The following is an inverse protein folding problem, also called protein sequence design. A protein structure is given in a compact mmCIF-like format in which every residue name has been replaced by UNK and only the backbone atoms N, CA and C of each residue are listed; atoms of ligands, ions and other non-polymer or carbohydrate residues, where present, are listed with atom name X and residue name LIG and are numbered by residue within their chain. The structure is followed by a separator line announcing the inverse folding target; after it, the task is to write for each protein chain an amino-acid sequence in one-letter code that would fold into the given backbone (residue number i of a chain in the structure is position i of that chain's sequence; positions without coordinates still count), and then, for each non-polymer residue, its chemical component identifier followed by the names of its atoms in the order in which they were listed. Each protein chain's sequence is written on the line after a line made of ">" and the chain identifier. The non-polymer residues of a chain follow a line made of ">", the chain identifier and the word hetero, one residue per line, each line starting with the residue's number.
data_IF_300843953150
#
_entry.id   IF_300843953150
#
_cell.length_a   1.000
_cell.length_b   1.000
_cell.length_c   1.000
_cell.angle_alpha   90.00
_cell.angle_beta   90.00
_cell.angle_gamma   90.00
#
_symmetry.space_group_name_H-M   'P 1'
#
loop_
_entity.id
_entity.type
_entity.pdbx_description
1 polymer ?
#
# COMPACT_ATOMS: atom_id res chain seq x y z
N UNK A 1 3.23 14.50 24.13
CA UNK A 1 3.90 13.04 23.62
C UNK A 1 3.48 13.11 22.27
N UNK A 2 4.43 12.75 21.38
CA UNK A 2 3.54 12.42 19.45
C UNK A 2 3.71 10.71 19.73
N UNK A 3 2.11 10.61 18.90
CA UNK A 3 1.82 9.00 18.81
C UNK A 3 2.49 8.76 17.66
N UNK A 4 2.86 7.32 17.86
CA UNK A 4 3.44 5.95 16.36
C UNK A 4 2.82 5.26 16.90
N UNK A 5 2.55 4.84 15.53
CA UNK A 5 2.41 2.95 15.53
C UNK A 5 2.75 2.66 13.88
N UNK A 6 3.11 1.87 13.81
CA UNK A 6 3.24 0.57 12.51
C UNK A 6 2.31 -0.19 12.22
N UNK A 7 1.07 -0.20 11.40
CA UNK A 7 0.60 -1.32 11.24
C UNK A 7 0.51 -1.86 10.13
N UNK A 8 0.37 -3.60 9.58
CA UNK A 8 0.43 -4.45 8.52
C UNK A 8 -1.07 -4.50 7.90
N UNK A 9 -0.79 -4.06 6.71
CA UNK A 9 -2.39 -4.63 5.79
C UNK A 9 -2.12 -5.57 4.70
N UNK A 10 -1.03 -5.73 4.82
CA UNK A 10 -0.94 -7.05 3.85
C UNK A 10 0.15 -7.94 4.03
N UNK A 11 -0.07 -8.97 4.45
CA UNK A 11 0.85 -10.11 4.78
C UNK A 11 1.35 -11.73 4.56
N UNK A 12 1.96 -11.75 3.45
CA UNK A 12 2.39 -12.93 2.16
C UNK A 12 1.20 -13.20 1.37
N UNK A 13 -0.24 -12.04 0.97
CA UNK A 13 -1.01 -12.43 0.22
C UNK A 13 -0.27 -11.96 -0.92
N UNK A 14 -1.02 -13.13 -1.88
CA UNK A 14 -0.74 -13.36 -3.53
C UNK A 14 -1.24 -12.26 -4.10
N UNK A 15 -0.68 -11.09 -4.91
CA UNK A 15 -1.51 -10.10 -5.56
C UNK A 15 -1.70 -10.82 -7.28
N UNK A 16 -2.06 -10.41 -7.60
CA UNK A 16 -2.12 -10.43 -9.59
C UNK A 16 -3.63 -9.79 -10.12
N UNK A 17 -3.73 -9.58 -11.13
CA UNK A 17 -4.33 -8.59 -11.59
C UNK A 17 -5.04 -7.72 -11.15
N UNK A 18 -6.32 -7.07 -10.46
CA UNK A 18 -6.24 -6.18 -9.68
C UNK A 18 -6.27 -6.98 -8.43
N UNK A 19 -5.85 -6.17 -7.50
CA UNK A 19 -6.07 -6.19 -5.93
C UNK A 19 -5.42 -4.75 -5.19
N UNK A 20 -6.05 -5.26 -4.06
CA UNK A 20 -6.49 -4.06 -3.03
C UNK A 20 -5.55 -4.53 -1.38
N UNK A 21 -4.09 -3.77 -0.98
CA UNK A 21 -4.47 -4.23 0.75
C UNK A 21 -5.60 -3.72 1.39
N UNK A 22 -5.63 -4.51 2.78
CA UNK A 22 -7.26 -4.15 3.93
C UNK A 22 -6.44 -2.80 3.98
N UNK A 23 -7.65 -1.99 4.28
CA UNK A 23 -8.10 -0.52 4.61
C UNK A 23 -7.64 -0.38 5.72
N UNK A 24 -7.32 0.57 6.33
CA UNK A 24 -6.80 0.87 7.98
C UNK A 24 -6.81 2.54 8.28
N UNK A 25 -7.79 2.64 9.49
CA UNK A 25 -8.15 3.66 10.05
C UNK A 25 -6.89 4.44 10.69
N UNK A 26 -6.65 5.71 9.91
CA UNK A 26 -5.76 6.79 10.00
C UNK A 26 -6.27 7.93 10.21
N UNK A 27 -7.07 8.15 10.57
CA UNK A 27 -7.85 9.81 11.16
C UNK A 27 -7.26 10.52 12.15
N UNK A 28 -6.32 9.75 13.00
CA UNK A 28 -5.52 10.61 14.08
C UNK A 28 -4.18 11.06 13.30
N UNK A 29 -3.84 10.44 12.59
CA UNK A 29 -2.17 10.58 11.95
C UNK A 29 -2.09 11.70 11.05
N UNK A 30 -1.29 12.64 11.46
CA UNK A 30 -0.57 13.49 10.37
C UNK A 30 0.15 13.03 9.38
N UNK A 31 0.79 12.12 9.41
CA UNK A 31 1.79 11.54 8.12
C UNK A 31 1.86 9.85 8.34
N UNK A 32 2.00 9.41 7.09
CA UNK A 32 2.00 7.90 6.85
C UNK A 32 3.28 7.90 5.39
N UNK A 33 4.33 6.55 6.01
CA UNK A 33 5.49 5.93 5.41
C UNK A 33 4.37 4.91 5.21
N UNK A 34 4.41 4.37 3.82
CA UNK A 34 3.91 2.88 3.27
C UNK A 34 5.09 2.28 2.82
N UNK A 35 5.40 1.70 2.82
CA UNK A 35 6.75 0.38 3.01
C UNK A 35 5.97 -0.94 2.28
N UNK A 36 6.29 -1.19 0.98
CA UNK A 36 5.86 -2.39 0.12
C UNK A 36 7.46 -3.58 0.10
N UNK A 37 6.94 -4.43 0.77
CA UNK A 37 8.38 -5.24 0.08
C UNK A 37 7.78 -6.42 -0.27
N UNK A 38 8.32 -6.95 -1.77
CA UNK A 38 7.80 -8.17 -2.23
C UNK A 38 8.65 -9.84 -1.75
N UNK A 39 7.79 -10.49 -1.76
CA UNK A 39 8.27 -11.84 -0.78
C UNK A 39 8.52 -13.26 -1.85
N UNK A 40 8.37 -12.88 -2.81
CA UNK A 40 7.69 -13.57 -3.84
C UNK A 40 7.23 -13.44 -5.05
N UNK A 41 7.65 -13.67 -6.24
CA UNK A 41 7.08 -13.35 -7.41
C UNK A 41 6.95 -14.19 -8.76
N UNK A 42 5.89 -13.84 -10.05
CA UNK A 42 5.52 -14.79 -10.71
C UNK A 42 5.99 -13.40 -12.27
N UNK A 43 6.47 -14.23 -13.57
CA UNK A 43 5.87 -12.80 -14.42
C UNK A 43 7.12 -11.62 -14.02
N UNK A 44 6.52 -10.37 -14.69
CA UNK A 44 6.89 -9.14 -14.18
C UNK A 44 5.69 -8.56 -13.78
N UNK A 45 6.13 -8.40 -12.27
CA UNK A 45 5.56 -7.74 -11.55
C UNK A 45 5.92 -6.27 -11.27
N UNK A 46 6.97 -5.65 -11.80
CA UNK A 46 7.39 -4.79 -11.81
C UNK A 46 7.21 -3.57 -12.38
N UNK A 47 6.28 -4.19 -13.72
CA UNK A 47 5.40 -3.07 -14.53
C UNK A 47 3.98 -2.95 -14.12
N UNK A 48 3.70 -3.33 -13.06
CA UNK A 48 2.11 -2.97 -12.33
C UNK A 48 2.34 -1.82 -11.48
N UNK A 49 1.17 -1.26 -12.04
CA UNK A 49 0.95 0.08 -10.79
C UNK A 49 0.36 -0.21 -10.26
N UNK A 50 0.91 0.44 -9.15
CA UNK A 50 0.06 0.39 -7.71
C UNK A 50 0.62 2.18 -7.01
N UNK A 51 -0.62 2.38 -6.59
CA UNK A 51 -0.90 3.94 -6.09
C UNK A 51 -1.75 3.84 -4.44
N UNK A 52 -1.62 5.02 -3.71
CA UNK A 52 -2.62 5.17 -2.46
C UNK A 52 -3.69 5.55 -2.68
N UNK A 53 -5.36 4.87 -2.14
CA UNK A 53 -5.82 5.75 -2.13
C UNK A 53 -6.64 6.16 -0.75
N UNK A 54 -7.75 6.93 -0.75
CA UNK A 54 -8.46 7.31 0.32
C UNK A 54 -9.87 7.29 0.73
N UNK A 55 -9.91 7.58 1.51
CA UNK A 55 -11.72 7.23 1.65
C UNK A 55 -11.98 7.94 3.27
N UNK A 56 -12.95 8.56 3.25
CA UNK A 56 -13.68 9.01 4.89
C UNK A 56 -14.61 7.80 5.29
N UNK A 57 -14.86 6.53 4.72
CA UNK A 57 -15.76 5.89 5.39
C UNK A 57 -15.18 4.46 5.31
N UNK A 58 -14.30 4.01 4.42
CA UNK A 58 -13.43 2.82 3.90
C UNK A 58 -13.92 2.22 3.01
N UNK A 59 -15.35 2.42 2.22
CA UNK A 59 -16.16 2.20 1.35
C UNK A 59 -15.93 2.49 0.05
N UNK A 60 -15.80 4.20 -0.17
CA UNK A 60 -15.64 4.75 -1.40
C UNK A 60 -14.40 5.04 -1.47
N UNK A 61 -13.56 4.96 -2.53
CA UNK A 61 -11.98 5.43 -2.07
C UNK A 61 -12.10 6.10 -3.97
N UNK A 62 -11.03 7.27 -3.34
CA UNK A 62 -10.55 8.07 -4.21
C UNK A 62 -8.72 8.18 -4.30
N UNK A 63 -8.22 8.24 -5.53
CA UNK A 63 -7.07 8.43 -6.01
C UNK A 63 -6.23 9.10 -5.32
N UNK A 64 -5.19 9.14 -4.48
CA UNK A 64 -4.72 10.23 -3.68
C UNK A 64 -3.69 10.56 -4.23
N UNK A 65 -3.09 10.48 -5.39
CA UNK A 65 -2.58 10.77 -6.46
C UNK A 65 -0.54 9.85 -6.49
N UNK A 66 -0.05 9.93 -5.26
CA UNK A 66 0.78 8.88 -4.97
C UNK A 66 1.14 7.61 -5.41
N UNK A 67 1.85 7.59 -6.21
CA UNK A 67 2.24 6.57 -6.79
C UNK A 67 3.52 5.32 -6.12
N UNK A 68 2.78 4.05 -5.52
CA UNK A 68 3.95 2.98 -5.23
C UNK A 68 4.85 2.14 -6.11
N UNK A 69 6.18 2.10 -6.27
CA UNK A 69 6.40 1.79 -7.45
C UNK A 69 6.47 -0.46 -6.90
N UNK A 70 6.40 -1.21 -7.53
CA UNK A 70 6.37 -2.65 -7.13
C UNK A 70 8.21 -3.21 -7.36
N UNK A 71 8.96 -3.24 -5.58
CA UNK A 71 9.95 -3.86 -5.45
C UNK A 71 10.18 -5.18 -6.43
N UNK A 72 11.59 -5.55 -6.57
CA UNK A 72 11.75 -6.52 -6.79
C UNK A 72 11.94 -7.56 -5.35
N UNK A 73 11.74 -9.13 -5.46
CA UNK A 73 11.58 -9.99 -4.64
C UNK A 73 12.87 -9.73 -3.67
N UNK A 74 12.81 -9.26 -2.11
CA UNK A 74 13.47 -9.13 -1.22
C UNK A 74 13.84 -7.71 -1.26
N UNK A 75 13.37 -6.99 -2.04
CA UNK A 75 13.83 -5.66 -2.45
C UNK A 75 12.16 -4.88 -1.26
N UNK A 76 12.65 -3.46 -1.13
CA UNK A 76 11.55 -2.96 -0.28
C UNK A 76 11.12 -1.31 -1.47
N UNK A 77 10.22 -1.30 -1.11
CA UNK A 77 9.77 0.04 -2.24
C UNK A 77 9.26 0.93 -1.31
N UNK A 78 8.97 2.52 -1.27
CA UNK A 78 8.26 3.21 0.14
C UNK A 78 7.81 4.61 -1.14
N UNK A 79 6.50 5.04 -0.26
CA UNK A 79 5.60 6.52 -0.85
C UNK A 79 5.70 7.02 0.95
N UNK A 80 5.50 8.02 1.06
CA UNK A 80 5.36 9.26 1.74
C UNK A 80 3.83 9.86 1.60
N UNK A 81 2.89 9.90 2.11
CA UNK A 81 1.51 10.53 2.26
C UNK A 81 1.04 11.35 3.38
N UNK A 82 0.39 12.97 3.12
CA UNK A 82 -0.03 13.84 4.25
C UNK A 82 -1.46 13.86 3.76
N UNK A 83 -2.01 14.79 4.71
CA UNK A 83 -3.01 15.49 4.38
C UNK A 83 -4.29 14.38 3.57
N UNK A 84 -4.19 13.27 4.32
CA UNK A 84 -4.87 12.24 4.22
C UNK A 84 -6.53 12.19 5.05
N UNK A 85 -7.54 11.69 4.29
CA UNK A 85 -8.76 11.55 5.21
C UNK A 85 -8.66 10.71 6.04
N UNK A 86 -9.99 9.39 6.79
CA UNK A 86 -9.83 8.40 7.42
C UNK A 86 -9.38 7.34 7.19
N UNK A 87 -9.24 6.38 6.01
CA UNK A 87 -8.64 5.61 5.56
C UNK A 87 -7.42 5.76 4.55
N UNK A 88 -6.33 4.90 4.91
CA UNK A 88 -5.64 4.45 3.44
C UNK A 88 -5.96 3.16 3.52
N UNK A 89 -5.22 2.86 1.90
CA UNK A 89 -4.95 1.45 0.98
C UNK A 89 -4.07 1.84 0.07
N UNK A 90 -3.40 0.47 -0.44
CA UNK A 90 -2.93 0.66 -1.34
C UNK A 90 -3.56 -0.20 -2.42
N UNK A 91 -3.97 0.32 -4.08
CA UNK A 91 -4.69 -0.19 -4.89
C UNK A 91 -3.27 -0.69 -6.00
N UNK A 92 -3.68 -1.76 -6.55
CA UNK A 92 -2.46 -2.25 -7.48
C UNK A 92 -3.67 -3.11 -9.18
N UNK A 93 -2.91 -2.74 -10.11
CA UNK A 93 -2.90 -3.63 -11.34
C UNK A 93 -1.97 -4.21 -11.96
N UNK A 94 -1.55 -5.29 -12.05
CA UNK A 94 -0.64 -6.20 -12.57
C UNK A 94 -0.67 -6.45 -13.88
N UNK A 95 0.00 -6.90 -14.72
CA UNK A 95 0.07 -7.21 -16.36
C UNK A 95 -0.35 -9.17 -15.89
N UNK A 96 -1.36 -9.65 -16.81
CA UNK A 96 -1.80 -10.56 -17.28
C UNK A 96 0.06 -11.61 -16.73
N UNK A 97 -0.68 -12.81 -16.26
CA UNK A 97 0.56 -13.95 -15.83
C UNK A 97 1.59 -13.24 -14.69
N UNK A 98 1.60 -12.29 -14.43
CA UNK A 98 1.89 -11.51 -13.06
C UNK A 98 1.70 -11.82 -12.11
N UNK A 99 2.57 -11.76 -10.63
CA UNK A 99 2.16 -12.03 -9.20
C UNK A 99 3.01 -11.53 -8.31
N UNK A 100 2.72 -11.11 -7.35
CA UNK A 100 3.79 -10.56 -6.18
C UNK A 100 2.81 -11.32 -4.59
N UNK A 101 3.84 -11.79 -4.01
CA UNK A 101 3.54 -11.64 -2.11
C UNK A 101 3.88 -10.83 -1.47
N UNK A 102 3.18 -9.77 -1.49
CA UNK A 102 3.02 -8.56 -0.47
C UNK A 102 3.02 -8.75 0.71
N UNK A 103 4.42 -7.95 1.36
CA UNK A 103 4.04 -7.32 2.94
C UNK A 103 4.02 -5.48 2.57
N UNK A 104 2.93 -5.49 3.05
CA UNK A 104 2.74 -3.72 2.67
C UNK A 104 2.71 -3.30 4.68
N UNK A 105 3.06 -2.29 5.07
CA UNK A 105 2.96 -2.04 6.25
C UNK A 105 2.77 -0.11 6.34
N UNK A 106 1.79 0.67 6.95
CA UNK A 106 1.65 1.94 7.31
C UNK A 106 2.79 2.09 8.88
N UNK A 107 3.49 2.84 8.70
CA UNK A 107 4.44 3.47 9.68
C UNK A 107 3.07 4.91 9.80
N UNK A 108 3.05 5.43 11.14
CA UNK A 108 2.05 6.68 11.37
C UNK A 108 2.49 6.96 12.42
N UNK A 109 2.41 8.84 12.04
CA UNK A 109 2.69 9.50 13.25
C UNK A 109 1.79 10.50 13.08
N UNK A 110 1.85 11.04 14.51
CA UNK A 110 1.29 12.44 14.79
C UNK A 110 1.99 14.05 14.48
#
# INVERSE_FOLDING_TARGET
>A
MRESITAVVARGDTWSGVAASEPYDVAWAGEAVIFLRSLGAEGNPEQARAWVQISPDGMRWVDEGSMLPIPRVDEISSVRVRNFGTYLRVMTVLPEGSSFKALLTLSLKE
#
